data_IF_438743315205
#
_entry.id   IF_438743315205
#
_cell.length_a   1.000
_cell.length_b   1.000
_cell.length_c   1.000
_cell.angle_alpha   90.00
_cell.angle_beta   90.00
_cell.angle_gamma   90.00
#
_symmetry.space_group_name_H-M   'P 1'
#
loop_
_entity.id
_entity.type
_entity.pdbx_description
1 polymer ?
#
# COMPACT_ATOMS: atom_id res chain seq x y z
N UNK A 1 -9.78 5.69 -24.79
CA UNK A 1 -9.37 6.41 -23.37
C UNK A 1 -8.65 5.67 -23.04
N UNK A 2 -7.58 6.24 -23.36
CA UNK A 2 -5.79 5.66 -23.03
C UNK A 2 -5.83 6.14 -21.32
N UNK A 3 -5.52 5.26 -20.60
CA UNK A 3 -5.09 5.29 -18.92
C UNK A 3 -3.71 4.99 -19.63
N UNK A 4 -2.74 6.16 -19.88
CA UNK A 4 -0.99 5.78 -19.52
C UNK A 4 -1.28 4.66 -18.67
N UNK A 5 -0.20 3.47 -19.08
CA UNK A 5 -0.15 2.86 -17.60
C UNK A 5 1.10 3.48 -16.73
N UNK A 6 0.61 3.63 -15.25
CA UNK A 6 1.52 4.16 -14.32
C UNK A 6 2.70 3.38 -14.78
N UNK A 7 3.72 3.86 -15.37
CA UNK A 7 5.44 3.01 -15.40
C UNK A 7 5.10 2.04 -14.83
N UNK A 8 5.36 0.65 -15.50
CA UNK A 8 5.86 -0.38 -14.89
C UNK A 8 6.91 -0.70 -13.77
N UNK A 9 7.73 0.37 -13.93
CA UNK A 9 8.70 0.21 -12.84
C UNK A 9 7.77 0.51 -11.48
N UNK A 10 7.33 1.61 -11.33
CA UNK A 10 6.17 1.27 -9.97
C UNK A 10 5.35 -0.11 -9.00
N UNK A 11 6.34 -0.57 -8.89
CA UNK A 11 6.16 -2.14 -8.09
C UNK A 11 6.07 -2.57 -6.65
N UNK A 12 5.19 -2.80 -6.25
CA UNK A 12 5.01 -3.19 -4.34
C UNK A 12 4.62 -4.79 -4.48
N UNK A 13 5.90 -5.24 -3.89
CA UNK A 13 6.01 -6.56 -3.62
C UNK A 13 5.91 -6.92 -2.03
N UNK A 14 4.69 -7.86 -2.14
CA UNK A 14 4.26 -8.46 -0.12
C UNK A 14 4.75 -9.61 -0.62
N UNK A 15 5.79 -10.12 0.98
CA UNK A 15 6.07 -11.20 1.31
C UNK A 15 5.05 -11.82 2.80
N UNK A 16 4.92 -12.90 2.63
CA UNK A 16 4.38 -13.96 4.02
C UNK A 16 5.16 -13.91 4.93
N UNK A 17 6.91 -13.55 4.61
CA UNK A 17 7.59 -13.76 5.95
C UNK A 17 8.50 -12.38 6.07
N UNK A 18 9.08 -12.29 7.81
CA UNK A 18 9.28 -10.78 7.81
C UNK A 18 10.77 -10.77 6.92
N UNK A 19 11.75 -9.77 6.60
CA UNK A 19 13.11 -9.39 6.43
C UNK A 19 12.94 -9.75 4.53
N UNK A 20 12.13 -10.26 4.15
CA UNK A 20 11.20 -10.19 2.59
C UNK A 20 11.76 -11.48 2.19
N UNK A 21 11.45 -12.40 2.92
CA UNK A 21 11.20 -13.45 2.52
C UNK A 21 10.08 -14.26 2.71
N UNK A 22 10.47 -15.48 1.28
CA UNK A 22 8.83 -16.73 1.47
C UNK A 22 8.07 -15.94 -0.17
N UNK A 23 7.22 -16.88 0.03
CA UNK A 23 6.23 -16.26 -1.20
C UNK A 23 5.94 -14.47 -1.32
N UNK A 24 6.40 -14.20 -2.38
CA UNK A 24 6.18 -12.79 -2.93
C UNK A 24 5.21 -12.59 -3.79
N UNK A 25 3.92 -11.66 -3.59
CA UNK A 25 3.38 -11.15 -4.48
C UNK A 25 3.48 -9.85 -4.74
N UNK A 26 3.95 -9.53 -6.10
CA UNK A 26 3.95 -8.04 -6.40
C UNK A 26 3.57 -7.90 -7.64
N UNK A 27 2.65 -6.18 -7.42
CA UNK A 27 1.73 -5.77 -8.11
C UNK A 27 2.19 -4.55 -8.56
N UNK A 28 1.78 -3.96 -9.46
CA UNK A 28 2.40 -2.77 -10.23
C UNK A 28 1.92 -1.11 -9.69
N UNK A 29 1.83 0.06 -9.74
CA UNK A 29 1.75 1.20 -9.30
C UNK A 29 0.05 1.34 -10.53
N UNK A 30 -1.17 1.84 -9.62
CA UNK A 30 -2.19 1.80 -10.25
C UNK A 30 -2.54 0.35 -10.29
N UNK A 31 -2.20 -0.27 -9.30
CA UNK A 31 -3.61 -1.59 -8.93
C UNK A 31 -3.96 -1.37 -7.48
N UNK A 32 -5.40 -1.94 -7.81
CA UNK A 32 -6.23 -1.30 -6.82
C UNK A 32 -7.57 -2.49 -6.55
N UNK A 33 -7.25 -2.91 -5.31
CA UNK A 33 -7.85 -4.16 -4.62
C UNK A 33 -8.52 -4.13 -3.49
N UNK A 34 -10.30 -3.66 -4.27
CA UNK A 34 -10.98 -2.80 -2.84
C UNK A 34 -11.04 -4.22 -1.68
N UNK A 35 -10.97 -5.99 -2.42
CA UNK A 35 -11.20 -6.90 -2.18
C UNK A 35 -9.92 -7.26 -1.84
N UNK A 36 -8.84 -8.13 -1.20
CA UNK A 36 -7.79 -8.41 -1.00
C UNK A 36 -8.00 -10.07 -1.65
N UNK A 37 -7.54 -10.52 -2.32
CA UNK A 37 -8.10 -11.95 -2.83
C UNK A 37 -7.20 -13.28 -1.97
N UNK A 38 -8.04 -14.30 -1.78
CA UNK A 38 -7.49 -14.90 -0.66
C UNK A 38 -6.11 -15.73 -0.62
N UNK A 39 -5.82 -15.44 -2.56
CA UNK A 39 -3.94 -15.48 -2.73
C UNK A 39 -3.05 -14.90 -2.44
N UNK A 40 -3.46 -13.78 -1.62
CA UNK A 40 -2.44 -12.60 -1.25
C UNK A 40 -1.62 -13.43 -0.25
N UNK A 41 -0.68 -13.46 0.16
CA UNK A 41 0.05 -13.79 1.06
C UNK A 41 -0.21 -12.87 2.48
N UNK A 42 -1.41 -13.63 3.01
CA UNK A 42 -2.21 -13.19 4.09
C UNK A 42 -1.58 -13.65 5.55
N UNK A 43 -0.83 -13.62 6.90
CA UNK A 43 -0.97 -11.93 6.66
C UNK A 43 0.79 -11.87 5.94
N UNK A 44 0.54 -10.55 6.02
CA UNK A 44 2.13 -9.52 5.11
C UNK A 44 2.81 -9.76 6.26
N UNK A 45 3.58 -9.73 6.51
CA UNK A 45 4.70 -9.85 6.87
C UNK A 45 6.08 -8.62 7.09
N UNK A 46 6.31 -8.77 5.66
CA UNK A 46 7.32 -7.63 4.81
C UNK A 46 7.05 -7.26 3.82
N UNK A 47 7.33 -5.89 3.23
CA UNK A 47 7.25 -5.06 1.65
C UNK A 47 7.78 -4.93 1.59
N UNK A 48 8.47 -5.08 0.18
CA UNK A 48 9.21 -3.59 -0.86
C UNK A 48 8.52 -3.30 -1.69
N UNK A 49 8.98 -2.00 -2.04
CA UNK A 49 8.60 -0.95 -2.63
C UNK A 49 9.73 -0.76 -3.65
N UNK A 50 9.35 -1.15 -4.91
CA UNK A 50 10.24 -0.51 -6.17
C UNK A 50 10.36 0.61 -6.81
N UNK A 51 11.34 1.54 -6.80
CA UNK A 51 11.34 2.64 -7.66
C UNK A 51 10.16 3.40 -6.26
N UNK A 52 9.53 5.16 -7.27
CA UNK A 52 8.56 5.66 -6.43
C UNK A 52 7.46 4.99 -5.89
N UNK A 53 7.64 3.89 -5.96
CA UNK A 53 6.20 3.21 -5.67
C UNK A 53 5.39 3.60 -4.15
N UNK A 54 4.48 3.39 -3.43
CA UNK A 54 3.67 3.81 -2.95
C UNK A 54 2.19 3.20 -2.83
N UNK A 55 2.43 2.03 -1.38
CA UNK A 55 1.07 0.99 -1.07
C UNK A 55 0.36 2.04 0.29
N UNK A 56 -0.94 1.54 -0.39
CA UNK A 56 -1.74 2.48 1.18
C UNK A 56 -2.54 0.49 1.20
N UNK A 57 -2.51 0.35 2.16
CA UNK A 57 -3.44 -0.96 3.02
C UNK A 57 -4.21 -0.24 3.80
N UNK A 58 -5.21 -1.07 3.87
CA UNK A 58 -5.95 -0.74 4.66
C UNK A 58 -7.15 -2.47 5.49
N UNK A 59 -7.50 -2.43 6.51
CA UNK A 59 -8.24 -3.35 7.25
C UNK A 59 -9.41 -3.91 6.87
N UNK A 60 -10.07 -2.89 6.39
CA UNK A 60 -11.60 -3.48 5.69
C UNK A 60 -11.55 -3.25 4.24
N UNK A 61 -13.05 -4.36 3.48
CA UNK A 61 -12.90 -4.23 2.35
C UNK A 61 -13.22 -2.95 1.98
N UNK A 62 -13.49 -2.57 0.68
CA UNK A 62 -13.48 -1.64 0.33
C UNK A 62 -12.81 0.03 0.76
N UNK A 63 -11.06 -0.10 0.93
CA UNK A 63 -10.51 1.10 1.46
C UNK A 63 -10.99 1.32 2.88
N UNK A 64 -11.93 0.44 3.95
CA UNK A 64 -13.11 0.63 5.27
C UNK A 64 -11.75 0.97 5.93
N UNK A 65 -12.12 1.60 7.02
CA UNK A 65 -11.45 1.39 8.72
C UNK A 65 -10.38 2.19 8.70
N UNK A 66 -9.30 1.20 9.53
CA UNK A 66 -7.68 2.00 9.66
C UNK A 66 -6.81 1.39 8.18
N UNK A 67 -6.89 2.59 7.56
CA UNK A 67 -5.56 2.89 6.43
C UNK A 67 -3.91 3.06 6.80
N UNK A 68 -3.15 2.43 6.00
CA UNK A 68 -1.77 3.09 6.43
C UNK A 68 -1.23 2.91 5.22
N UNK A 69 -0.46 4.40 4.88
CA UNK A 69 0.47 4.73 3.57
C UNK A 69 2.22 4.26 4.33
N UNK A 70 2.42 3.55 3.18
CA UNK A 70 3.60 3.22 2.94
C UNK A 70 4.38 3.60 1.66
N UNK A 71 5.38 4.52 2.00
CA UNK A 71 6.21 4.76 1.19
C UNK A 71 7.80 4.58 0.95
N UNK A 72 7.82 3.64 1.69
CA UNK A 72 9.11 2.67 1.99
C UNK A 72 9.34 1.50 2.22
N UNK A 73 10.08 0.76 1.73
CA UNK A 73 10.48 -0.65 1.97
C UNK A 73 10.44 -0.75 3.72
N UNK A 74 9.49 -2.30 4.03
CA UNK A 74 9.16 -2.29 5.30
C UNK A 74 9.89 -4.00 5.50
N UNK A 75 11.23 -4.34 6.12
CA UNK A 75 11.19 -5.51 6.29
C UNK A 75 10.39 -6.52 7.80
N UNK A 76 9.63 -5.49 8.55
CA UNK A 76 8.52 -5.85 9.19
C UNK A 76 7.58 -5.19 9.43
N UNK A 77 6.30 -5.42 9.92
CA UNK A 77 5.12 -5.17 9.61
C UNK A 77 4.86 -5.40 10.85
N UNK A 78 5.56 -6.16 11.46
CA UNK A 78 5.32 -6.31 13.29
C UNK A 78 5.51 -5.25 13.92
N UNK A 79 4.47 -4.88 14.81
CA UNK A 79 4.14 -3.90 15.45
C UNK A 79 3.48 -2.35 14.81
N UNK A 80 3.06 -2.95 13.30
CA UNK A 80 2.69 -1.35 12.78
C UNK A 80 0.82 -2.02 13.17
N UNK A 81 0.11 -0.67 13.36
CA UNK A 81 -1.27 -0.61 13.76
C UNK A 81 -1.99 -1.22 12.79
N UNK A 82 -1.71 -1.80 11.37
CA UNK A 82 -2.86 -2.72 10.64
C UNK A 82 -2.04 -3.95 10.70
N UNK A 83 -2.97 -4.75 11.38
CA UNK A 83 -3.05 -6.10 11.78
C UNK A 83 -3.62 -7.31 10.99
N UNK A 84 -4.72 -6.88 9.50
CA UNK A 84 -4.91 -7.43 9.04
C UNK A 84 -5.35 -6.32 7.87
N UNK A 85 -4.57 -7.33 6.71
CA UNK A 85 -5.22 -6.20 5.39
C UNK A 85 -5.90 -7.10 4.52
N UNK A 86 -7.38 -6.31 4.16
CA UNK A 86 -8.24 -6.15 3.33
C UNK A 86 -8.76 -5.98 2.08
N UNK A 87 -8.05 -4.96 2.08
CA UNK A 87 -8.11 -3.77 0.69
C UNK A 87 -5.91 -2.85 0.71
N UNK A 88 -6.06 -3.06 -0.30
CA UNK A 88 -4.92 -2.23 -1.22
C UNK A 88 -4.85 -1.73 -2.05
N UNK A 89 -4.20 -0.26 -2.09
CA UNK A 89 -4.04 0.32 -3.64
C UNK A 89 -2.38 0.82 -3.79
N UNK A 90 -1.94 1.14 -4.84
CA UNK A 90 -0.79 1.16 -5.20
C UNK A 90 -0.47 1.93 -6.21
N UNK A 91 0.30 3.24 -5.96
CA UNK A 91 0.11 4.00 -6.03
C UNK A 91 1.61 4.61 -6.65
N UNK A 92 1.87 5.56 -7.82
CA UNK A 92 3.44 5.95 -7.19
C UNK A 92 3.31 7.49 -6.46
N UNK A 93 4.60 7.47 -6.36
CA UNK A 93 4.97 8.67 -5.03
C UNK A 93 4.74 10.08 -5.81
N UNK A 94 4.97 10.34 -6.80
CA UNK A 94 3.93 11.48 -7.57
C UNK A 94 2.45 11.28 -7.30
N UNK A 95 2.05 10.44 -7.93
CA UNK A 95 0.60 10.22 -7.19
C UNK A 95 0.06 10.48 -6.17
N UNK A 96 0.67 9.84 -5.19
CA UNK A 96 0.68 9.85 -3.81
C UNK A 96 0.81 11.24 -3.17
N UNK A 97 1.42 12.12 -3.93
CA UNK A 97 1.93 13.47 -3.53
C UNK A 97 1.15 14.20 -3.41
N UNK A 98 0.46 13.98 -5.34
CA UNK A 98 -0.59 15.08 -5.22
C UNK A 98 -1.91 14.80 -4.74
N UNK A 99 -2.13 13.62 -4.50
CA UNK A 99 -3.26 13.30 -3.30
C UNK A 99 -3.10 13.11 -2.06
N UNK A 100 -2.08 13.01 -1.52
CA UNK A 100 -1.81 12.87 -0.16
C UNK A 100 -1.29 13.81 0.46
N UNK A 101 -0.03 13.58 -0.20
CA UNK A 101 1.41 13.96 0.79
C UNK A 101 1.62 15.82 0.35
N UNK A 102 1.01 16.48 -0.86
CA UNK A 102 0.86 17.94 -1.05
C UNK A 102 -0.18 18.25 -0.24
N UNK A 103 -1.38 17.67 0.34
CA UNK A 103 -2.06 18.25 1.15
C UNK A 103 -1.81 18.05 2.58
N UNK A 104 -1.23 18.89 2.79
CA UNK A 104 -0.72 19.21 4.61
C UNK A 104 -1.41 18.44 5.51
N UNK A 105 -1.14 17.36 5.73
CA UNK A 105 -1.81 16.77 6.49
C UNK A 105 -1.42 14.98 6.69
N UNK A 106 -1.24 14.40 5.65
CA UNK A 106 -1.36 12.40 5.57
C UNK A 106 0.35 12.55 6.35
N UNK A 107 1.04 13.59 6.74
CA UNK A 107 2.49 13.09 7.27
C UNK A 107 2.04 12.00 9.03
N UNK A 108 1.82 11.19 9.39
CA UNK A 108 1.72 10.38 10.55
C UNK A 108 0.06 10.07 11.18
N UNK A 109 -0.64 10.11 10.19
CA UNK A 109 -1.80 9.55 11.08
C UNK A 109 -3.09 8.65 10.22
N UNK A 110 -2.85 7.42 10.30
CA UNK A 110 -3.79 6.44 9.79
C UNK A 110 -5.22 7.20 10.23
N UNK A 111 -5.94 8.32 9.98
CA UNK A 111 -7.16 8.95 10.34
C UNK A 111 -7.07 9.88 9.02
N UNK A 112 -8.06 9.65 8.45
CA UNK A 112 -8.50 10.66 7.53
C UNK A 112 -9.32 12.06 8.74
N UNK A 113 -8.76 13.19 8.70
CA UNK A 113 -9.02 14.38 8.86
C UNK A 113 -9.30 14.91 7.97
N UNK A 114 -11.08 14.55 8.02
CA UNK A 114 -11.88 15.66 6.95
C UNK A 114 -11.58 16.80 7.32
N UNK A 115 -10.99 18.00 7.03
CA UNK A 115 -10.60 18.88 7.05
C UNK A 115 -12.06 20.17 6.32
N UNK A 116 -12.79 20.34 7.55
CA UNK A 116 -13.68 21.06 7.27
C UNK A 116 -15.01 21.19 6.38
#
# INVERSE_FOLDING_TARGET
>A
MSVAPASAENTVCFFSQEEFRGPAHCAPAGTRTGRVPHRLPSPIKSLTLNDDAVVRVCEQVGFGGRCMLMTSDRASLRGLHVSRIESYEIMSHNAANTRFINHVGYQNSGRFVTGN
#
